data_IF_551681369999
#
_entry.id   IF_551681369999
#
_cell.length_a   1.000
_cell.length_b   1.000
_cell.length_c   1.000
_cell.angle_alpha   90.00
_cell.angle_beta   90.00
_cell.angle_gamma   90.00
#
_symmetry.space_group_name_H-M   'P 1'
#
loop_
_entity.id
_entity.type
_entity.pdbx_description
1 polymer ?
#
# COMPACT_ATOMS: atom_id res chain seq x y z
N UNK A 1 0.93 -1.00 16.34
CA UNK A 1 0.85 -1.29 14.67
C UNK A 1 -0.84 -2.12 14.10
N UNK A 2 -1.32 -1.22 13.04
CA UNK A 2 -2.74 -1.73 12.36
C UNK A 2 -2.27 -1.91 10.82
N UNK A 3 -2.48 -2.82 10.48
CA UNK A 3 -1.97 -3.28 9.01
C UNK A 3 -3.49 -3.51 8.03
N UNK A 4 -3.35 -2.76 7.31
CA UNK A 4 -4.43 -3.14 5.86
C UNK A 4 -3.93 -3.79 5.02
N UNK A 5 -4.85 -4.69 4.43
CA UNK A 5 -4.59 -5.63 3.77
C UNK A 5 -5.88 -5.26 2.80
N UNK A 6 -5.45 -4.56 0.94
CA UNK A 6 -6.36 -4.93 0.16
C UNK A 6 -7.50 -5.82 -0.46
N UNK A 7 -7.50 -7.08 0.45
CA UNK A 7 -8.46 -8.25 0.13
C UNK A 7 -8.52 -8.45 -1.07
N UNK A 8 -7.83 -8.07 -2.30
CA UNK A 8 -7.55 -8.66 -3.82
C UNK A 8 -7.53 -10.14 -3.24
N UNK A 9 -8.38 -10.61 -4.38
CA UNK A 9 -8.68 -12.51 -4.72
C UNK A 9 -7.11 -13.38 -4.78
N UNK A 10 -6.41 -12.75 -5.37
CA UNK A 10 -4.83 -12.95 -5.25
C UNK A 10 -4.28 -13.60 -4.06
N UNK A 11 -4.82 -12.36 -2.78
CA UNK A 11 -4.38 -12.32 -1.17
C UNK A 11 -5.58 -12.81 -0.21
N UNK A 12 -6.03 -13.43 -1.03
CA UNK A 12 -7.14 -13.83 -0.03
C UNK A 12 -6.63 -15.49 0.35
N UNK A 13 -6.24 -16.20 0.41
CA UNK A 13 -5.24 -17.71 1.08
C UNK A 13 -5.27 -17.48 2.34
N UNK A 14 -5.82 -19.02 2.69
CA UNK A 14 -5.65 -19.21 4.52
C UNK A 14 -4.58 -19.00 4.76
N UNK A 15 -3.53 -19.25 4.11
CA UNK A 15 -2.13 -18.97 5.06
C UNK A 15 -1.36 -17.49 4.90
N UNK A 16 -2.51 -16.62 3.56
CA UNK A 16 -2.10 -15.36 3.84
C UNK A 16 -2.61 -14.82 5.56
N UNK A 17 -3.70 -15.40 5.69
CA UNK A 17 -4.40 -15.01 6.74
C UNK A 17 -3.83 -14.96 7.80
N UNK A 18 -3.86 -16.57 8.03
CA UNK A 18 -3.04 -16.93 9.00
C UNK A 18 -1.28 -16.15 9.32
N UNK A 19 -0.72 -16.03 8.47
CA UNK A 19 0.22 -15.34 8.74
C UNK A 19 0.18 -13.96 9.21
N UNK A 20 -0.69 -13.22 8.38
CA UNK A 20 -1.09 -12.20 9.31
C UNK A 20 -1.90 -12.02 10.80
N UNK A 21 -2.50 -13.28 11.49
CA UNK A 21 -3.28 -13.08 12.51
C UNK A 21 -1.81 -13.32 13.41
N UNK A 22 -0.77 -13.81 13.12
CA UNK A 22 0.47 -14.22 13.52
C UNK A 22 0.65 -13.35 13.59
N UNK A 23 1.26 -12.25 12.49
CA UNK A 23 2.13 -11.00 12.73
C UNK A 23 1.29 -9.74 13.40
N UNK A 24 0.14 -9.95 13.36
CA UNK A 24 -0.82 -8.49 13.54
C UNK A 24 -2.05 -9.03 14.31
N UNK A 25 -1.95 -9.80 15.40
CA UNK A 25 -3.10 -10.30 15.95
C UNK A 25 -3.96 -9.37 16.38
N UNK A 26 -5.23 -9.46 15.65
CA UNK A 26 -6.37 -8.90 16.06
C UNK A 26 -6.10 -7.51 15.85
N UNK A 27 -5.22 -6.80 15.03
CA UNK A 27 -4.43 -5.42 14.28
C UNK A 27 -4.39 -5.64 12.89
N UNK A 28 -5.15 -6.09 11.83
CA UNK A 28 -5.39 -5.99 10.75
C UNK A 28 -6.55 -6.24 9.94
N UNK A 29 -6.59 -5.10 9.03
CA UNK A 29 -7.70 -4.67 8.17
C UNK A 29 -7.87 -5.85 6.94
N UNK A 30 -8.82 -6.38 6.52
CA UNK A 30 -8.71 -7.30 4.98
C UNK A 30 -9.57 -8.02 5.01
N UNK A 31 -10.13 -8.50 3.81
CA UNK A 31 -11.04 -9.71 3.46
C UNK A 31 -10.64 -10.85 4.11
N UNK A 32 -11.97 -11.23 5.16
CA UNK A 32 -11.73 -12.16 6.08
C UNK A 32 -11.04 -11.97 7.55
N UNK A 33 -10.66 -10.88 7.81
CA UNK A 33 -10.03 -10.56 8.56
C UNK A 33 -11.19 -9.79 9.91
N UNK A 34 -10.65 -9.86 11.57
CA UNK A 34 -11.41 -9.14 12.54
C UNK A 34 -11.89 -8.26 11.99
N UNK A 35 -11.67 -6.81 11.41
CA UNK A 35 -12.09 -6.28 10.83
C UNK A 35 -12.48 -6.27 8.91
N UNK A 36 -13.63 -6.71 8.47
CA UNK A 36 -13.95 -6.98 7.43
C UNK A 36 -13.70 -6.14 6.18
N UNK A 37 -13.23 -5.97 5.26
CA UNK A 37 -12.64 -5.02 4.22
C UNK A 37 -13.45 -5.85 3.07
N UNK A 38 -14.12 -4.88 2.18
CA UNK A 38 -15.02 -5.42 1.04
C UNK A 38 -13.44 -5.59 0.22
N UNK A 39 -13.93 -6.37 -0.55
CA UNK A 39 -13.09 -6.68 -1.79
C UNK A 39 -13.23 -5.92 -3.16
N UNK A 40 -11.84 -5.30 -3.28
CA UNK A 40 -11.69 -4.95 -4.57
C UNK A 40 -12.15 -3.17 -4.11
N UNK A 41 -11.43 -2.39 -3.27
CA UNK A 41 -11.81 -1.24 -3.01
C UNK A 41 -10.67 -0.05 -2.92
N UNK A 42 -10.10 -0.45 -4.11
CA UNK A 42 -8.68 0.44 -4.41
C UNK A 42 -9.09 2.05 -3.71
N UNK A 43 -10.53 2.71 -4.13
CA UNK A 43 -10.83 4.26 -3.23
C UNK A 43 -10.25 4.39 -1.39
N UNK A 44 -10.27 3.09 -1.04
CA UNK A 44 -10.55 2.81 0.20
C UNK A 44 -9.08 2.72 1.19
N UNK A 45 -7.98 1.95 -0.45
CA UNK A 45 -6.76 1.72 0.16
C UNK A 45 -5.75 2.86 0.23
N UNK A 46 -5.23 2.88 1.16
CA UNK A 46 -4.71 3.93 1.46
C UNK A 46 -3.15 3.82 0.45
N UNK A 47 -2.95 2.95 0.55
CA UNK A 47 -1.36 2.63 -0.10
C UNK A 47 -2.03 2.96 -1.93
N UNK A 48 -3.37 2.69 -2.22
CA UNK A 48 -3.56 2.57 -3.66
C UNK A 48 -3.87 4.44 -3.92
N UNK A 49 -3.94 5.46 -3.08
CA UNK A 49 -3.63 6.55 -2.77
C UNK A 49 -1.88 7.10 -3.32
N UNK A 50 -1.30 6.62 -2.38
CA UNK A 50 -0.15 6.90 -2.46
C UNK A 50 0.51 5.93 -3.43
N UNK A 51 0.54 5.37 -4.55
CA UNK A 51 1.00 4.39 -5.51
C UNK A 51 0.07 5.24 -6.89
N UNK A 52 -0.89 5.73 -6.62
CA UNK A 52 -1.19 6.70 -7.74
C UNK A 52 -0.15 8.11 -7.62
N UNK A 53 -0.31 8.75 -6.38
CA UNK A 53 0.98 10.06 -6.53
C UNK A 53 2.26 9.39 -6.75
N UNK A 54 2.46 8.58 -6.56
CA UNK A 54 3.97 7.78 -7.08
C UNK A 54 3.87 7.82 -8.47
N UNK A 55 3.36 6.98 -8.93
CA UNK A 55 3.02 7.36 -10.37
C UNK A 55 2.88 8.40 -10.96
N UNK A 56 2.08 9.24 -10.76
CA UNK A 56 1.77 10.74 -11.32
C UNK A 56 3.47 11.42 -11.49
N UNK A 57 4.35 11.33 -10.43
CA UNK A 57 6.02 11.92 -10.52
C UNK A 57 6.87 11.05 -11.25
N UNK A 58 6.81 9.59 -10.77
CA UNK A 58 7.36 8.43 -11.74
C UNK A 58 7.24 9.11 -13.29
N UNK A 59 6.18 9.00 -13.87
CA UNK A 59 6.15 8.74 -14.88
C UNK A 59 6.07 10.45 -15.70
N UNK A 60 6.92 11.67 -14.95
CA UNK A 60 6.45 12.88 -15.21
C UNK A 60 7.42 13.04 -16.76
N UNK A 61 8.32 11.57 -16.64
CA UNK A 61 9.01 11.71 -18.35
C UNK A 61 9.56 10.33 -18.39
N UNK A 62 9.46 10.23 -19.57
CA UNK A 62 9.78 8.57 -20.17
C UNK A 62 10.74 8.12 -19.30
N UNK A 63 10.66 6.77 -18.87
CA UNK A 63 12.06 5.46 -18.28
C UNK A 63 11.81 4.73 -19.45
N UNK A 64 13.66 4.47 -19.75
CA UNK A 64 13.68 4.31 -21.09
C UNK A 64 14.61 2.31 -20.31
N UNK A 65 14.81 1.94 -18.91
CA UNK A 65 14.95 0.44 -18.66
C UNK A 65 14.29 0.73 -17.32
N UNK A 66 14.24 -0.70 -17.20
CA UNK A 66 13.82 -1.18 -15.59
C UNK A 66 14.76 -0.86 -14.52
N UNK A 67 15.79 -1.17 -14.55
CA UNK A 67 16.61 -0.22 -13.53
C UNK A 67 16.90 1.27 -13.57
N UNK A 68 16.10 1.65 -14.10
CA UNK A 68 15.70 3.37 -14.39
C UNK A 68 14.23 3.29 -13.98
N UNK A 69 13.49 3.05 -13.96
CA UNK A 69 12.49 2.48 -13.20
C UNK A 69 12.50 2.40 -11.67
N UNK A 70 13.25 1.89 -11.53
CA UNK A 70 13.32 1.28 -9.97
C UNK A 70 13.72 2.18 -9.16
N UNK A 71 15.48 2.81 -9.80
CA UNK A 71 15.69 3.65 -9.03
C UNK A 71 14.71 5.04 -8.76
N UNK A 72 14.24 5.32 -9.78
CA UNK A 72 12.69 5.79 -9.44
C UNK A 72 12.23 6.40 -8.54
N UNK A 73 11.63 4.98 -8.56
CA UNK A 73 10.41 4.36 -7.59
C UNK A 73 11.02 4.65 -6.37
N UNK A 74 12.19 4.31 -6.09
CA UNK A 74 13.20 4.23 -4.56
C UNK A 74 13.56 5.88 -4.14
N UNK A 75 13.87 6.73 -5.32
CA UNK A 75 14.07 7.64 -5.16
C UNK A 75 12.88 8.38 -4.76
N UNK A 76 11.54 8.66 -4.92
CA UNK A 76 10.10 9.16 -4.77
C UNK A 76 9.72 8.74 -3.59
N UNK A 77 9.66 7.30 -3.66
CA UNK A 77 9.22 6.77 -1.98
C UNK A 77 9.77 7.61 -1.07
N UNK A 78 11.52 7.70 -0.71
CA UNK A 78 12.37 8.10 -0.11
C UNK A 78 11.77 9.47 0.44
N UNK A 79 11.32 10.69 -1.08
CA UNK A 79 10.93 11.83 -0.90
C UNK A 79 9.66 11.98 -0.01
N UNK A 80 8.72 11.14 -0.78
CA UNK A 80 7.19 11.12 -0.21
C UNK A 80 7.47 10.67 1.59
N UNK A 81 8.34 9.76 1.95
CA UNK A 81 8.64 9.44 3.17
C UNK A 81 9.04 10.65 4.13
N UNK A 82 9.75 11.07 3.39
CA UNK A 82 10.71 12.70 4.48
C UNK A 82 9.81 13.90 4.32
N UNK A 83 8.38 13.78 3.75
CA UNK A 83 8.28 15.12 3.27
C UNK A 83 7.24 15.45 4.46
N UNK A 84 7.24 16.66 4.85
CA UNK A 84 6.98 17.20 6.20
C UNK A 84 5.50 17.20 6.24
N UNK A 85 4.77 16.71 6.64
CA UNK A 85 3.11 17.33 7.21
C UNK A 85 2.03 16.20 6.28
N UNK A 86 2.77 15.47 5.29
CA UNK A 86 1.59 14.43 4.51
C UNK A 86 0.63 13.63 5.19
N UNK A 87 0.72 13.17 6.25
CA UNK A 87 -0.13 12.67 7.33
C UNK A 87 -0.19 13.13 8.51
N UNK A 88 0.05 14.66 8.79
CA UNK A 88 -0.04 15.47 10.02
C UNK A 88 -1.73 15.75 10.65
N UNK A 89 -2.45 15.41 9.40
CA UNK A 89 -3.44 16.08 9.36
C UNK A 89 -4.94 15.10 9.30
N UNK A 90 -4.30 13.64 9.39
CA UNK A 90 -5.45 12.43 9.09
C UNK A 90 -5.46 12.48 10.59
N UNK A 91 -6.66 12.67 10.75
CA UNK A 91 -7.58 12.69 12.15
C UNK A 91 -8.35 11.21 12.20
#
# INVERSE_FOLDING_TARGET
MWFQHDGASAHFSANVRSALDTAYPGRWIGRGGKVNWPASSPDLSFLDFVWDHMKSIVYTSPVDSDEALVARIAVVAGDIREMPGVFANVR
#
